data_IF_443221489093
#
_entry.id   IF_443221489093
#
_cell.length_a   1.000
_cell.length_b   1.000
_cell.length_c   1.000
_cell.angle_alpha   90.00
_cell.angle_beta   90.00
_cell.angle_gamma   90.00
#
_symmetry.space_group_name_H-M   'P 1'
#
loop_
_entity.id
_entity.type
_entity.pdbx_description
1 polymer ?
#
# COMPACT_ATOMS: atom_id res chain seq x y z
N UNK A 1 -4.25 15.50 -24.00
CA UNK A 1 -2.44 14.86 -24.52
C UNK A 1 -2.77 14.52 -25.47
N UNK A 2 -1.78 14.69 -26.82
CA UNK A 2 -1.76 14.38 -28.27
C UNK A 2 -1.11 13.12 -27.87
N UNK A 3 -1.45 12.34 -29.04
CA UNK A 3 -1.19 10.83 -29.16
C UNK A 3 -0.57 10.71 -29.98
N UNK A 4 0.60 9.45 -30.28
CA UNK A 4 1.32 9.16 -31.59
C UNK A 4 0.34 8.23 -32.61
N UNK A 5 0.84 8.37 -33.68
CA UNK A 5 -0.09 7.73 -34.96
C UNK A 5 0.59 7.05 -35.83
N UNK A 6 0.25 5.78 -36.26
CA UNK A 6 0.62 4.74 -36.85
C UNK A 6 0.41 4.83 -38.15
N UNK A 7 1.22 4.73 -39.31
CA UNK A 7 0.82 4.24 -40.75
C UNK A 7 1.85 2.68 -40.84
N UNK A 8 1.45 1.98 -41.51
CA UNK A 8 2.14 0.77 -41.81
C UNK A 8 3.11 0.96 -42.93
N UNK A 9 4.11 0.96 -43.42
CA UNK A 9 4.91 1.24 -44.27
C UNK A 9 5.15 2.43 -44.83
N UNK A 10 4.92 3.47 -44.38
CA UNK A 10 5.09 4.45 -44.86
C UNK A 10 6.47 5.05 -45.53
N UNK A 11 6.28 6.07 -46.51
CA UNK A 11 7.86 5.86 -47.05
C UNK A 11 6.98 7.05 -48.10
N UNK A 12 8.15 7.76 -48.49
CA UNK A 12 7.55 9.34 -49.35
C UNK A 12 8.86 10.60 -49.72
N UNK A 13 9.47 10.94 -50.65
CA UNK A 13 10.13 11.64 -50.76
C UNK A 13 9.88 13.23 -50.53
N UNK A 14 11.04 13.79 -50.29
CA UNK A 14 11.39 15.09 -49.66
C UNK A 14 11.23 16.10 -51.10
N UNK A 15 10.67 16.70 -51.64
CA UNK A 15 10.28 18.10 -52.48
C UNK A 15 11.20 19.08 -52.22
N UNK A 16 12.40 19.55 -52.76
CA UNK A 16 12.85 21.40 -53.00
C UNK A 16 13.81 20.90 -51.67
N UNK A 17 14.96 21.68 -51.42
CA UNK A 17 15.40 21.85 -50.32
C UNK A 17 14.93 22.26 -48.77
N UNK A 18 15.84 21.81 -47.93
CA UNK A 18 15.10 22.13 -46.23
C UNK A 18 16.46 21.95 -45.70
N UNK A 19 16.40 23.06 -45.15
CA UNK A 19 17.55 23.39 -44.42
C UNK A 19 17.66 22.82 -42.67
N UNK A 20 19.09 22.62 -42.39
CA UNK A 20 18.77 22.09 -41.19
C UNK A 20 17.81 23.24 -39.92
N UNK A 21 16.94 22.40 -39.20
CA UNK A 21 16.64 23.57 -38.43
C UNK A 21 14.95 23.70 -39.28
N UNK A 22 14.62 23.90 -40.57
CA UNK A 22 13.66 24.04 -41.06
C UNK A 22 12.51 23.24 -40.31
N UNK A 23 11.12 24.03 -39.84
CA UNK A 23 9.77 23.29 -39.33
C UNK A 23 9.08 23.40 -40.33
N UNK A 24 9.26 23.64 -41.86
CA UNK A 24 7.86 22.59 -42.47
C UNK A 24 9.16 22.12 -43.45
N UNK A 25 8.20 20.97 -44.52
CA UNK A 25 8.81 20.24 -45.06
C UNK A 25 7.99 19.71 -46.53
N UNK A 26 8.29 19.43 -47.53
CA UNK A 26 7.29 19.36 -48.37
C UNK A 26 7.11 17.93 -49.23
N UNK A 27 6.50 16.81 -49.33
CA UNK A 27 6.63 15.59 -49.75
C UNK A 27 6.09 15.51 -51.09
N UNK A 28 6.70 14.27 -51.61
CA UNK A 28 5.98 14.34 -53.35
C UNK A 28 4.57 13.70 -52.84
N UNK A 29 4.21 12.95 -51.93
CA UNK A 29 2.91 12.19 -51.23
C UNK A 29 3.00 12.53 -49.86
N UNK A 30 2.21 12.76 -49.26
CA UNK A 30 1.86 13.20 -48.15
C UNK A 30 0.28 12.24 -48.11
N UNK A 31 -0.32 11.72 -48.75
CA UNK A 31 -2.36 11.76 -49.11
C UNK A 31 -2.25 10.40 -47.71
N UNK A 32 -1.45 9.68 -47.48
CA UNK A 32 -1.71 8.34 -47.28
C UNK A 32 -1.47 8.49 -45.35
N UNK A 33 -0.97 9.66 -45.14
CA UNK A 33 -1.12 10.24 -43.42
C UNK A 33 -2.02 10.45 -42.79
N UNK A 34 -2.80 11.07 -44.46
CA UNK A 34 -4.28 11.26 -43.95
C UNK A 34 -4.27 12.71 -43.43
N UNK A 35 -5.21 13.05 -42.12
CA UNK A 35 -5.10 14.53 -41.82
C UNK A 35 -4.83 14.48 -40.55
N UNK A 36 -4.34 15.10 -39.23
CA UNK A 36 -3.76 15.08 -37.64
C UNK A 36 -4.32 15.74 -37.42
N UNK A 37 -4.98 15.34 -36.56
CA UNK A 37 -5.80 16.15 -35.07
C UNK A 37 -4.66 16.92 -34.38
N UNK A 38 -5.10 18.54 -33.64
CA UNK A 38 -3.91 19.09 -32.92
C UNK A 38 -3.42 18.08 -31.59
N UNK A 39 -2.09 18.44 -31.50
CA UNK A 39 -1.57 17.69 -30.60
C UNK A 39 -0.74 16.37 -30.93
N UNK A 40 -1.44 15.60 -31.60
CA UNK A 40 -1.16 14.66 -32.21
C UNK A 40 -0.45 14.34 -32.97
N UNK A 41 0.60 13.68 -33.52
CA UNK A 41 2.05 12.84 -33.94
C UNK A 41 2.47 11.82 -34.59
N UNK A 42 2.97 12.36 -35.85
CA UNK A 42 3.33 10.84 -36.41
C UNK A 42 5.49 10.79 -35.95
N UNK A 43 6.40 10.21 -35.50
CA UNK A 43 7.64 10.16 -35.24
C UNK A 43 7.80 9.82 -37.01
N UNK A 44 8.90 10.28 -37.15
CA UNK A 44 9.35 10.25 -38.61
C UNK A 44 10.89 10.02 -38.44
N UNK A 45 11.41 9.36 -39.88
CA UNK A 45 12.92 9.35 -39.80
C UNK A 45 13.45 9.84 -41.40
N UNK A 46 13.99 11.13 -41.34
CA UNK A 46 14.51 11.63 -42.80
C UNK A 46 15.59 11.10 -42.61
N UNK A 47 16.37 10.58 -44.06
CA UNK A 47 17.67 10.19 -44.47
C UNK A 47 18.01 11.04 -45.91
N UNK A 48 19.25 11.02 -46.40
CA UNK A 48 19.95 11.84 -47.15
C UNK A 48 20.86 11.19 -47.27
N UNK A 49 20.86 9.40 -46.89
CA UNK A 49 21.90 8.20 -47.88
C UNK A 49 22.97 8.66 -47.24
N UNK A 50 23.09 9.74 -46.50
CA UNK A 50 24.81 9.53 -45.30
C UNK A 50 24.22 9.12 -44.27
N UNK A 51 23.16 9.77 -43.47
CA UNK A 51 22.95 9.76 -42.26
C UNK A 51 21.34 10.30 -42.20
N UNK A 52 20.94 10.14 -41.39
CA UNK A 52 19.47 10.01 -40.59
C UNK A 52 19.03 11.25 -39.37
N UNK A 53 17.53 11.37 -39.65
CA UNK A 53 17.50 12.40 -38.30
C UNK A 53 15.91 12.07 -37.94
N UNK A 54 15.77 11.82 -36.68
CA UNK A 54 14.42 11.86 -36.49
C UNK A 54 13.71 12.92 -35.95
N UNK A 55 12.58 13.19 -36.62
CA UNK A 55 11.76 14.47 -36.35
C UNK A 55 9.73 13.99 -35.91
N UNK A 56 9.20 14.67 -35.44
CA UNK A 56 7.94 14.64 -35.31
C UNK A 56 7.06 15.08 -35.99
N UNK A 57 6.38 14.89 -37.18
CA UNK A 57 5.48 15.68 -37.78
C UNK A 57 4.00 15.81 -36.76
N UNK A 58 3.82 17.31 -36.89
CA UNK A 58 2.75 17.52 -36.07
C UNK A 58 1.50 18.25 -36.68
N UNK A 59 2.01 18.51 -37.67
CA UNK A 59 0.80 19.25 -39.03
C UNK A 59 0.91 18.27 -40.52
N UNK A 60 -0.26 18.34 -40.94
CA UNK A 60 -0.25 17.56 -42.40
C UNK A 60 -1.13 18.87 -43.20
N UNK A 61 -0.74 19.52 -44.01
CA UNK A 61 -1.77 20.45 -44.78
C UNK A 61 -1.62 20.12 -46.24
N UNK A 62 -2.38 19.28 -47.24
CA UNK A 62 -1.85 18.37 -48.36
C UNK A 62 -0.68 18.09 -48.25
N UNK A 63 0.41 18.03 -49.33
CA UNK A 63 1.72 17.92 -49.10
C UNK A 63 2.90 18.54 -48.35
N UNK A 64 2.36 19.63 -47.52
CA UNK A 64 3.63 20.45 -46.56
C UNK A 64 2.81 19.55 -45.03
N UNK A 65 4.25 18.69 -44.56
CA UNK A 65 4.38 18.55 -43.18
C UNK A 65 4.76 19.94 -41.98
N UNK A 66 4.41 20.13 -41.20
CA UNK A 66 4.24 21.02 -40.36
C UNK A 66 5.86 20.03 -38.98
N UNK A 67 6.66 20.11 -38.63
CA UNK A 67 8.03 19.30 -38.33
C UNK A 67 8.60 19.76 -37.17
N UNK A 68 8.83 18.63 -35.92
CA UNK A 68 9.76 19.37 -35.08
C UNK A 68 10.81 18.25 -35.44
N UNK A 69 11.90 19.35 -35.43
CA UNK A 69 13.56 18.60 -35.88
C UNK A 69 14.32 17.80 -34.70
N UNK A 70 15.25 17.16 -34.97
CA UNK A 70 16.32 16.59 -33.96
C UNK A 70 16.10 15.90 -32.73
N UNK A 71 14.85 14.98 -33.37
CA UNK A 71 14.10 14.36 -31.78
C UNK A 71 15.26 13.20 -31.52
N UNK A 72 15.12 12.25 -30.36
CA UNK A 72 15.94 11.21 -29.87
C UNK A 72 17.42 11.48 -29.63
N UNK A 73 17.99 12.81 -29.68
CA UNK A 73 19.68 12.99 -29.51
C UNK A 73 19.92 13.23 -31.51
N UNK A 74 19.13 12.97 -32.42
CA UNK A 74 19.43 12.99 -33.37
C UNK A 74 19.96 14.71 -34.14
N UNK A 75 20.95 14.86 -34.81
CA UNK A 75 21.54 15.86 -35.66
C UNK A 75 20.27 16.83 -36.29
N UNK A 76 20.02 18.40 -36.10
CA UNK A 76 19.37 18.63 -37.59
C UNK A 76 20.02 18.49 -39.05
N UNK A 77 19.50 17.86 -39.87
CA UNK A 77 20.30 17.62 -41.20
C UNK A 77 19.92 18.60 -42.14
N UNK A 78 20.37 18.74 -43.32
CA UNK A 78 19.81 19.55 -44.69
C UNK A 78 19.39 18.22 -45.33
N UNK A 79 18.32 18.70 -45.99
CA UNK A 79 17.25 17.57 -47.24
C UNK A 79 17.74 17.97 -48.48
N UNK A 80 17.25 17.68 -49.34
CA UNK A 80 17.17 17.58 -50.79
C UNK A 80 16.16 17.33 -51.49
N UNK A 81 15.69 17.42 -52.90
CA UNK A 81 14.70 16.54 -53.30
C UNK A 81 14.73 15.25 -53.78
N UNK A 82 13.99 14.22 -53.36
CA UNK A 82 14.40 12.94 -53.14
C UNK A 82 14.95 11.96 -52.45
N UNK A 83 15.47 12.81 -50.61
CA UNK A 83 15.46 11.98 -49.67
C UNK A 83 14.24 11.48 -49.28
N UNK A 84 14.30 10.67 -48.50
CA UNK A 84 13.18 10.06 -47.97
C UNK A 84 13.04 10.11 -46.37
N UNK A 85 11.29 10.39 -46.24
CA UNK A 85 11.01 10.23 -45.03
C UNK A 85 10.02 8.90 -45.41
N UNK A 86 10.30 7.97 -43.89
CA UNK A 86 9.67 7.34 -43.72
C UNK A 86 9.51 7.24 -42.28
N UNK A 87 8.10 6.58 -42.01
CA UNK A 87 7.34 6.18 -40.52
C UNK A 87 7.52 5.08 -40.03
N UNK A 88 8.62 4.44 -39.21
CA UNK A 88 8.52 2.64 -39.11
C UNK A 88 9.09 3.31 -37.54
N UNK A 89 9.29 2.29 -36.98
CA UNK A 89 9.13 2.06 -35.13
C UNK A 89 10.68 2.71 -35.03
N UNK A 90 10.75 3.40 -34.49
CA UNK A 90 12.17 4.31 -34.06
C UNK A 90 12.38 3.84 -32.15
N UNK A 91 13.41 4.07 -31.72
CA UNK A 91 13.59 3.80 -30.29
C UNK A 91 12.78 4.38 -29.75
N UNK A 92 12.05 5.69 -29.59
CA UNK A 92 11.05 6.45 -29.07
C UNK A 92 9.46 6.34 -29.14
N UNK A 93 9.40 5.76 -30.60
CA UNK A 93 8.04 5.29 -30.91
C UNK A 93 8.03 3.78 -29.60
N UNK A 94 8.86 2.62 -29.63
CA UNK A 94 8.76 1.70 -28.41
C UNK A 94 8.81 1.92 -26.71
N UNK A 95 9.49 3.50 -26.92
CA UNK A 95 9.46 3.75 -25.26
C UNK A 95 8.60 4.55 -24.83
N UNK A 96 7.71 4.77 -25.80
CA UNK A 96 6.03 5.41 -25.77
C UNK A 96 5.24 3.90 -25.26
N UNK A 97 5.58 2.69 -25.59
CA UNK A 97 4.50 1.26 -25.42
C UNK A 97 5.52 1.09 -23.94
N UNK A 98 3.89 0.26 -22.86
CA UNK A 98 4.63 0.23 -21.74
C UNK A 98 5.53 -1.27 -21.61
N UNK A 99 6.50 -1.61 -21.48
CA UNK A 99 7.37 -2.63 -21.66
C UNK A 99 6.47 -3.57 -20.83
N UNK A 100 7.02 -5.18 -20.98
CA UNK A 100 6.09 -6.42 -20.06
C UNK A 100 6.52 -6.16 -18.52
N UNK A 101 7.77 -5.56 -18.14
CA UNK A 101 8.28 -5.89 -17.04
C UNK A 101 7.70 -3.78 -16.39
N UNK A 102 7.08 -3.09 -17.38
CA UNK A 102 6.57 -2.13 -16.22
C UNK A 102 5.10 -1.88 -16.42
N UNK A 103 4.35 -3.08 -17.10
CA UNK A 103 3.09 -3.71 -16.50
C UNK A 103 3.01 -4.16 -15.15
N UNK A 104 2.33 -3.01 -14.36
CA UNK A 104 1.11 -2.91 -13.44
C UNK A 104 0.37 -4.61 -13.26
N UNK A 105 1.48 -5.75 -12.74
CA UNK A 105 0.93 -6.89 -12.33
C UNK A 105 0.36 -6.44 -11.03
N UNK A 106 -1.10 -7.08 -10.48
CA UNK A 106 -1.56 -7.37 -9.68
C UNK A 106 -0.38 -7.96 -8.27
N UNK A 107 -0.62 -7.28 -7.51
CA UNK A 107 0.39 -8.39 -5.91
C UNK A 107 2.20 -7.53 -6.65
N UNK A 108 2.38 -6.93 -7.66
CA UNK A 108 3.68 -6.07 -7.21
C UNK A 108 4.09 -5.60 -5.83
N UNK A 109 3.07 -5.14 -5.42
CA UNK A 109 3.24 -4.15 -3.93
C UNK A 109 3.02 -5.70 -3.12
N UNK A 110 3.98 -5.77 -2.30
CA UNK A 110 4.10 -6.74 -1.25
C UNK A 110 3.48 -6.51 -0.18
N UNK A 111 3.79 -4.97 0.23
CA UNK A 111 2.45 -4.17 1.42
C UNK A 111 1.26 -4.47 1.66
N UNK A 112 0.51 -5.28 1.96
CA UNK A 112 -0.63 -5.18 2.65
C UNK A 112 -0.75 -3.93 3.30
N UNK A 113 -2.68 -3.43 2.42
CA UNK A 113 -2.77 -1.72 3.24
C UNK A 113 -1.59 -0.53 2.79
N UNK A 114 -0.75 -0.75 2.11
CA UNK A 114 0.25 0.06 2.08
C UNK A 114 -0.21 1.90 2.36
N UNK A 115 -1.16 2.10 1.70
CA UNK A 115 -2.17 3.70 1.79
C UNK A 115 -3.17 3.60 3.24
N UNK A 116 -2.83 2.82 4.29
CA UNK A 116 -3.30 3.18 5.64
C UNK A 116 -5.25 2.68 5.77
N UNK A 117 -5.64 2.05 4.44
CA UNK A 117 -7.26 2.10 4.14
C UNK A 117 -8.20 1.51 5.28
N UNK A 118 -7.94 0.69 5.29
CA UNK A 118 -8.43 -0.84 6.48
C UNK A 118 -7.89 -0.21 7.69
N UNK A 119 -8.97 0.29 8.04
CA UNK A 119 -8.99 0.09 9.91
C UNK A 119 -9.77 -0.51 10.81
N UNK A 120 -10.03 -1.90 10.65
CA UNK A 120 -10.85 -2.54 11.50
C UNK A 120 -10.97 -1.98 12.72
N UNK A 121 -9.85 -2.16 13.37
CA UNK A 121 -9.50 -1.22 14.79
C UNK A 121 -10.77 -0.10 14.92
N UNK A 122 -10.89 0.58 14.19
CA UNK A 122 -11.45 1.77 14.38
C UNK A 122 -11.17 2.60 15.34
N UNK A 123 -10.36 2.61 16.11
CA UNK A 123 -10.08 2.98 17.03
C UNK A 123 -8.63 3.50 17.77
N UNK A 124 -7.61 4.66 17.62
CA UNK A 124 -6.63 4.63 17.68
C UNK A 124 -5.71 4.16 19.11
N UNK A 125 -4.40 4.17 18.94
CA UNK A 125 -3.28 3.31 20.44
C UNK A 125 -2.70 4.42 21.06
N UNK A 126 -2.45 4.86 21.99
CA UNK A 126 -1.48 5.57 22.62
C UNK A 126 -0.10 5.15 21.77
N UNK A 127 1.09 6.06 22.05
CA UNK A 127 1.98 6.00 21.05
C UNK A 127 2.95 5.09 22.36
N UNK A 128 3.47 4.41 22.63
CA UNK A 128 4.03 3.27 23.17
C UNK A 128 5.97 3.44 23.13
N UNK A 129 6.05 3.50 24.13
CA UNK A 129 7.83 3.91 24.15
C UNK A 129 9.19 2.96 23.78
N UNK A 130 8.66 1.52 23.53
CA UNK A 130 9.60 1.04 23.35
C UNK A 130 8.86 -0.10 21.72
N UNK A 131 9.71 -0.67 21.45
CA UNK A 131 9.29 -1.50 19.98
C UNK A 131 8.40 -2.78 20.42
N UNK A 132 8.95 -3.66 21.29
CA UNK A 132 8.46 -4.63 21.42
C UNK A 132 6.69 -4.15 22.25
N UNK A 133 6.44 -3.55 23.16
CA UNK A 133 5.01 -2.83 23.19
C UNK A 133 4.48 -1.64 21.92
N UNK A 134 5.29 -1.68 21.15
CA UNK A 134 4.54 -0.65 19.75
C UNK A 134 3.04 -0.95 19.58
N UNK A 135 1.79 -0.41 19.29
CA UNK A 135 0.47 -0.39 19.80
C UNK A 135 0.11 -0.10 17.84
N UNK A 136 -1.34 -0.79 17.61
CA UNK A 136 -1.33 -0.77 16.18
C UNK A 136 -2.45 0.42 15.76
N UNK A 137 -2.21 0.79 14.63
CA UNK A 137 -2.85 2.41 14.14
C UNK A 137 -4.12 1.23 13.20
N UNK A 138 -3.69 1.95 12.03
CA UNK A 138 -4.56 1.54 10.67
C UNK A 138 -4.03 -0.34 10.51
N UNK A 139 -4.69 -1.10 9.95
CA UNK A 139 -4.10 -2.50 9.61
C UNK A 139 -2.93 -2.88 9.43
N UNK A 140 -2.21 -3.56 10.12
CA UNK A 140 -0.59 -3.71 9.99
C UNK A 140 0.12 -2.45 10.12
N UNK A 141 -0.40 -1.53 10.72
CA UNK A 141 0.72 -0.19 10.86
C UNK A 141 0.95 -0.46 12.39
N UNK A 142 1.95 -0.42 12.74
CA UNK A 142 2.36 0.04 14.39
C UNK A 142 2.95 1.06 14.78
N UNK A 143 3.24 1.39 15.50
CA UNK A 143 3.73 2.75 16.06
C UNK A 143 4.52 2.51 17.64
N UNK A 144 5.57 3.33 17.71
CA UNK A 144 6.46 3.80 18.78
C UNK A 144 7.06 4.66 18.44
N UNK A 145 7.85 5.61 19.75
CA UNK A 145 8.83 5.99 20.07
C UNK A 145 9.79 5.74 20.79
N UNK A 146 11.18 5.36 19.67
CA UNK A 146 12.58 4.28 19.83
C UNK A 146 13.39 5.55 21.02
N UNK A 147 13.12 6.92 20.54
CA UNK A 147 14.04 7.90 21.80
C UNK A 147 13.08 8.89 21.82
N UNK A 148 12.70 9.71 22.93
CA UNK A 148 12.24 10.70 23.47
C UNK A 148 11.00 10.21 23.96
N UNK A 149 10.49 10.61 24.77
CA UNK A 149 8.83 10.50 25.77
C UNK A 149 8.66 11.51 24.83
N UNK A 150 7.19 10.55 24.60
CA UNK A 150 5.87 11.47 24.04
C UNK A 150 5.29 12.07 25.26
N UNK A 151 4.67 13.42 25.15
CA UNK A 151 3.47 13.90 26.11
C UNK A 151 2.33 13.54 25.80
N UNK A 152 1.80 13.56 24.75
CA UNK A 152 0.86 13.28 24.17
C UNK A 152 1.19 12.48 22.60
N UNK A 153 0.24 11.78 22.68
CA UNK A 153 -0.40 11.61 20.85
C UNK A 153 -0.70 9.66 20.84
N UNK A 154 -1.33 9.66 19.78
CA UNK A 154 -1.90 8.33 19.18
C UNK A 154 -1.51 8.17 18.03
N UNK A 155 -1.19 6.71 17.75
CA UNK A 155 -1.20 6.07 16.00
C UNK A 155 -2.55 5.65 15.87
N UNK A 156 -3.31 6.28 14.83
CA UNK A 156 -4.32 6.21 14.45
C UNK A 156 -4.51 6.33 12.55
N UNK A 157 -5.61 6.23 12.05
CA UNK A 157 -5.92 6.11 10.90
C UNK A 157 -6.25 7.87 10.43
N UNK A 158 -5.23 8.64 9.80
CA UNK A 158 -5.74 9.82 8.95
C UNK A 158 -6.59 9.49 7.97
N UNK A 159 -7.55 10.29 7.88
CA UNK A 159 -8.68 10.79 6.79
C UNK A 159 -8.97 12.26 6.14
N UNK A 160 -9.31 12.11 4.95
CA UNK A 160 -8.97 13.41 4.66
C UNK A 160 -7.74 14.15 4.33
N UNK A 161 -6.43 13.45 4.27
CA UNK A 161 -5.45 13.84 4.53
C UNK A 161 -4.61 14.28 2.78
N UNK A 162 -3.93 15.22 2.82
CA UNK A 162 -3.47 15.86 1.62
C UNK A 162 -3.08 15.20 0.94
N UNK A 163 -2.16 14.21 1.02
CA UNK A 163 -1.68 13.27 0.03
C UNK A 163 -2.16 11.93 0.36
N UNK A 164 -1.23 11.70 -1.23
CA UNK A 164 -1.92 10.11 -1.45
C UNK A 164 -3.47 10.21 -2.22
N UNK A 165 -3.79 9.11 -3.08
CA UNK A 165 -4.64 9.17 -4.08
C UNK A 165 -6.11 8.99 -3.03
N UNK A 166 -5.83 8.26 -2.29
CA UNK A 166 -6.92 7.30 -1.16
C UNK A 166 -7.52 8.23 -0.29
N UNK A 167 -6.80 9.34 0.50
CA UNK A 167 -6.92 10.52 1.47
C UNK A 167 -6.95 9.87 2.94
N UNK A 168 -6.62 8.53 2.76
CA UNK A 168 -6.19 7.47 4.16
C UNK A 168 -4.23 7.42 4.00
N UNK A 169 -4.32 7.40 5.63
CA UNK A 169 -2.67 7.25 5.92
C UNK A 169 -2.31 6.87 7.78
N UNK A 170 -1.58 5.87 7.88
CA UNK A 170 -0.96 5.32 9.18
C UNK A 170 -0.58 7.05 9.83
N UNK A 171 -1.38 7.71 10.82
CA UNK A 171 -1.21 8.88 11.47
C UNK A 171 -0.97 8.68 12.98
N UNK A 172 0.46 9.25 13.32
CA UNK A 172 0.86 9.63 14.57
C UNK A 172 0.15 11.54 14.54
N UNK A 173 -0.95 11.03 15.71
CA UNK A 173 -2.04 12.56 16.08
C UNK A 173 -1.75 13.45 17.26
N UNK A 174 -1.63 14.61 17.53
CA UNK A 174 -1.81 15.44 18.26
C UNK A 174 -0.10 14.97 18.95
N UNK A 175 0.73 14.60 18.72
CA UNK A 175 2.26 14.62 19.21
C UNK A 175 2.49 15.98 19.89
N UNK A 176 2.64 15.74 21.21
CA UNK A 176 3.39 16.51 21.79
C UNK A 176 4.54 16.13 22.58
N UNK A 177 6.09 16.95 22.42
CA UNK A 177 6.99 16.71 22.52
C UNK A 177 7.71 17.48 23.08
N UNK A 178 8.41 18.05 24.56
CA UNK A 178 9.04 19.00 24.91
C UNK A 178 10.15 19.06 24.09
N UNK A 179 10.74 17.81 23.95
CA UNK A 179 12.70 17.83 24.43
C UNK A 179 12.75 17.26 22.44
N UNK A 180 11.57 17.03 21.82
CA UNK A 180 11.82 16.26 20.90
C UNK A 180 11.86 14.67 20.97
N UNK A 181 12.27 14.11 19.74
CA UNK A 181 12.77 12.64 19.97
C UNK A 181 12.21 12.20 18.25
N UNK A 182 12.17 10.99 18.10
CA UNK A 182 11.47 10.33 16.96
C UNK A 182 10.37 9.13 17.34
N UNK A 183 9.72 8.82 16.20
CA UNK A 183 8.67 8.07 15.61
C UNK A 183 9.39 7.42 14.67
N UNK A 184 8.06 6.16 14.82
CA UNK A 184 8.59 4.61 13.97
C UNK A 184 7.21 4.26 13.57
N UNK A 185 7.07 4.47 12.42
CA UNK A 185 6.11 3.32 11.92
C UNK A 185 6.46 2.21 11.64
N UNK A 186 6.19 1.25 12.12
CA UNK A 186 6.45 -0.18 11.95
C UNK A 186 5.46 -1.35 11.10
N UNK A 187 6.13 -1.76 10.31
CA UNK A 187 5.16 -2.61 8.92
C UNK A 187 5.95 -4.25 9.14
N UNK A 188 5.28 -4.91 9.44
CA UNK A 188 5.87 -6.54 9.07
C UNK A 188 5.52 -7.12 7.71
N UNK A 189 6.57 -7.86 7.45
CA UNK A 189 5.97 -9.12 6.18
C UNK A 189 5.94 -10.29 6.84
N UNK A 190 5.40 -11.09 5.81
CA UNK A 190 5.84 -12.78 6.48
C UNK A 190 6.69 -13.40 5.06
N UNK A 191 7.50 -13.86 5.61
CA UNK A 191 8.53 -15.18 5.23
C UNK A 191 8.03 -15.47 3.65
N UNK A 192 6.70 -15.82 4.15
CA UNK A 192 6.08 -16.39 2.92
C UNK A 192 5.75 -15.46 1.78
N UNK A 193 5.64 -14.02 2.26
CA UNK A 193 5.37 -13.10 0.78
C UNK A 193 6.93 -12.53 0.70
N UNK A 194 7.57 -12.21 1.59
CA UNK A 194 9.01 -11.79 1.66
C UNK A 194 10.24 -12.70 0.81
N UNK A 195 9.74 -13.86 0.68
CA UNK A 195 10.93 -14.92 0.00
C UNK A 195 10.58 -14.34 -1.84
N UNK A 196 9.51 -13.45 -2.31
CA UNK A 196 9.50 -13.15 -3.42
C UNK A 196 11.12 -12.15 -3.75
N UNK A 197 11.47 -12.10 -2.84
CA UNK A 197 12.69 -11.14 -2.87
C UNK A 197 14.12 -11.96 -2.68
N UNK A 198 13.73 -12.51 -2.81
CA UNK A 198 15.22 -13.31 -2.17
C UNK A 198 15.86 -13.38 -3.43
N UNK A 199 17.49 -13.37 -3.63
CA UNK A 199 18.15 -13.71 -4.83
C UNK A 199 18.08 -12.08 -5.95
N UNK A 200 16.77 -11.22 -5.49
CA UNK A 200 16.67 -9.79 -6.66
C UNK A 200 17.30 -8.39 -6.05
N UNK A 201 17.33 -7.86 -6.61
CA UNK A 201 16.77 -6.69 -6.18
C UNK A 201 15.53 -6.31 -5.97
N UNK A 202 15.45 -5.44 -4.97
CA UNK A 202 14.30 -4.84 -4.53
C UNK A 202 14.06 -3.11 -4.48
N UNK A 203 13.11 -2.53 -4.72
CA UNK A 203 12.76 -1.01 -4.32
C UNK A 203 11.63 -0.62 -3.37
N UNK A 204 12.10 0.02 -2.12
CA UNK A 204 10.93 0.43 -1.28
C UNK A 204 10.52 1.75 -1.50
N UNK A 205 9.21 2.03 -1.49
CA UNK A 205 8.82 3.96 -1.69
C UNK A 205 7.51 4.15 -0.75
N UNK A 206 7.50 4.97 -0.37
CA UNK A 206 6.66 5.76 1.06
C UNK A 206 6.39 7.01 0.53
N UNK A 207 5.16 7.53 0.78
CA UNK A 207 4.51 9.19 0.52
C UNK A 207 4.55 9.57 2.42
N UNK A 208 4.93 10.35 2.73
CA UNK A 208 4.97 10.83 4.12
C UNK A 208 4.72 12.72 3.95
N UNK A 209 3.76 13.01 4.69
CA UNK A 209 3.53 14.08 5.41
C UNK A 209 3.72 14.42 6.98
N UNK A 210 3.93 15.68 7.08
CA UNK A 210 3.47 15.86 8.58
C UNK A 210 3.15 17.81 8.22
N UNK A 211 3.00 18.34 9.91
CA UNK A 211 2.83 19.31 10.44
C UNK A 211 3.25 19.95 11.28
N UNK A 212 4.07 19.68 11.82
CA UNK A 212 5.11 19.88 12.92
C UNK A 212 5.83 21.65 12.85
N UNK A 213 5.22 22.11 12.20
CA UNK A 213 5.97 23.36 11.52
C UNK A 213 7.34 23.61 11.96
N UNK A 214 8.23 22.45 11.63
CA UNK A 214 9.64 22.73 10.95
C UNK A 214 9.92 21.71 10.24
N UNK A 215 10.80 21.23 9.64
CA UNK A 215 11.93 20.50 8.64
C UNK A 215 11.78 19.08 9.70
N UNK A 216 11.35 18.12 9.45
CA UNK A 216 12.14 16.71 10.04
C UNK A 216 12.50 15.40 9.62
N UNK A 217 13.42 15.17 9.92
CA UNK A 217 14.40 14.38 8.94
C UNK A 217 13.36 12.77 9.08
N UNK A 218 13.79 12.05 8.09
CA UNK A 218 13.32 10.94 7.63
C UNK A 218 13.86 9.95 7.17
N UNK A 219 13.61 8.68 8.00
CA UNK A 219 14.71 7.42 7.52
C UNK A 219 14.50 6.27 7.02
N UNK A 220 14.19 5.36 6.46
CA UNK A 220 13.80 4.29 5.81
C UNK A 220 14.60 3.61 6.08
N UNK A 221 14.39 2.21 7.07
CA UNK A 221 15.36 0.71 7.14
C UNK A 221 14.51 -0.04 7.06
N UNK A 222 15.42 -1.54 6.39
CA UNK A 222 14.78 -3.04 6.62
C UNK A 222 15.30 -3.67 7.06
N UNK A 223 14.52 -4.48 8.31
CA UNK A 223 15.47 -5.58 9.12
C UNK A 223 15.20 -6.96 8.83
N UNK A 224 15.54 -8.53 9.06
CA UNK A 224 14.66 -9.12 9.14
C UNK A 224 15.23 -10.48 10.38
N UNK A 225 13.93 -10.95 10.93
CA UNK A 225 13.82 -11.74 11.90
C UNK A 225 14.90 -12.82 11.99
N UNK A 226 15.25 -13.55 13.18
CA UNK A 226 16.35 -14.58 13.05
C UNK A 226 15.59 -15.86 13.56
N UNK A 227 14.33 -15.79 12.92
CA UNK A 227 13.53 -16.83 12.98
C UNK A 227 12.81 -16.39 12.27
N UNK A 228 11.80 -17.53 11.66
CA UNK A 228 10.26 -17.56 10.90
C UNK A 228 9.89 -16.61 11.11
N UNK A 229 8.89 -15.50 10.86
CA UNK A 229 8.28 -14.37 11.30
C UNK A 229 7.80 -14.35 12.51
N UNK A 230 9.26 -14.38 13.18
CA UNK A 230 9.87 -14.04 14.43
C UNK A 230 10.56 -13.17 15.37
N UNK A 231 10.28 -12.03 15.09
CA UNK A 231 10.22 -10.15 15.27
C UNK A 231 11.11 -9.89 16.34
N UNK A 232 11.15 -10.82 17.53
CA UNK A 232 12.11 -10.82 18.94
C UNK A 232 13.36 -10.30 18.64
N UNK A 233 14.18 -10.61 17.55
CA UNK A 233 15.54 -10.25 17.49
C UNK A 233 15.58 -9.98 16.21
N UNK A 234 16.49 -8.80 15.26
CA UNK A 234 16.02 -8.53 14.35
C UNK A 234 17.82 -8.51 13.86
N UNK A 235 17.94 -8.09 12.57
CA UNK A 235 19.51 -8.42 12.03
C UNK A 235 19.20 -6.98 11.10
N UNK A 236 19.69 -6.06 10.86
CA UNK A 236 19.66 -4.79 10.15
C UNK A 236 19.77 -5.46 8.66
N UNK A 237 19.23 -5.47 7.60
CA UNK A 237 19.36 -5.07 6.13
C UNK A 237 20.15 -3.76 5.63
N UNK A 238 19.57 -2.55 5.58
CA UNK A 238 19.71 -1.51 4.93
C UNK A 238 18.70 -0.28 6.00
N UNK A 239 20.25 0.65 5.88
CA UNK A 239 19.25 1.86 6.16
C UNK A 239 19.92 2.93 5.61
N UNK A 240 18.47 3.88 4.51
CA UNK A 240 18.86 4.49 3.68
C UNK A 240 19.06 6.01 4.23
N UNK A 241 19.71 6.83 3.46
CA UNK A 241 19.89 7.95 3.63
C UNK A 241 18.88 8.58 4.61
N UNK A 242 19.48 9.41 5.38
CA UNK A 242 18.03 10.53 5.99
C UNK A 242 17.61 11.65 5.13
N UNK A 243 15.97 11.72 4.94
CA UNK A 243 15.99 13.00 3.95
C UNK A 243 15.34 13.79 4.57
N UNK A 244 15.41 14.99 4.59
CA UNK A 244 14.38 16.44 5.01
C UNK A 244 13.03 16.60 4.20
N UNK A 245 12.39 16.17 5.32
CA UNK A 245 11.17 16.79 5.18
C UNK A 245 10.63 17.89 5.75
N UNK A 246 10.06 18.82 4.31
CA UNK A 246 9.55 19.75 5.16
C UNK A 246 8.05 20.25 5.77
N UNK A 247 7.83 21.18 6.53
CA UNK A 247 6.56 20.95 6.89
C UNK A 247 5.39 21.35 5.79
N UNK A 248 3.88 20.98 5.64
CA UNK A 248 3.17 20.70 5.43
C UNK A 248 2.81 20.50 3.55
N UNK A 249 4.43 19.78 3.38
CA UNK A 249 4.76 19.50 1.67
C UNK A 249 4.98 17.70 1.74
N UNK A 250 4.21 17.08 1.39
CA UNK A 250 4.16 15.54 0.75
C UNK A 250 4.94 15.19 0.41
N UNK A 251 5.99 14.35 0.66
CA UNK A 251 7.17 14.08 -0.04
C UNK A 251 7.48 12.35 -0.02
N UNK A 252 7.84 12.10 -1.47
CA UNK A 252 8.07 10.58 -1.84
C UNK A 252 9.06 10.20 -1.36
N UNK A 253 9.53 9.43 -0.71
CA UNK A 253 10.40 8.55 -0.39
C UNK A 253 10.91 7.73 -1.16
N UNK A 254 12.50 6.81 -2.20
CA UNK A 254 12.76 5.84 -2.79
C UNK A 254 14.35 5.89 -2.19
N UNK A 255 13.92 4.34 -2.39
CA UNK A 255 14.95 3.63 -1.89
C UNK A 255 15.24 2.33 -2.88
N UNK A 256 16.72 2.56 -3.82
CA UNK A 256 16.42 1.63 -4.94
C UNK A 256 17.56 0.98 -4.82
N UNK A 257 17.56 -0.46 -5.75
CA UNK A 257 18.59 -1.41 -5.92
C UNK A 257 19.15 -1.99 -4.70
N UNK A 258 18.16 -2.13 -3.17
CA UNK A 258 18.03 -2.85 -2.42
C UNK A 258 18.79 -4.25 -2.05
N UNK A 259 19.94 -4.53 -2.18
CA UNK A 259 20.14 -6.53 -2.30
C UNK A 259 19.71 -6.93 -1.33
N UNK A 260 18.86 -8.11 -1.81
CA UNK A 260 17.97 -9.05 -1.11
C UNK A 260 19.08 -10.62 -1.17
N UNK A 261 20.79 -10.68 -1.60
CA UNK A 261 21.14 -11.84 -2.37
C UNK A 261 21.47 -12.77 -1.54
N UNK A 262 22.18 -11.60 -0.36
CA UNK A 262 22.12 -12.26 0.94
C UNK A 262 21.16 -12.37 1.98
N UNK A 263 20.35 -12.22 2.03
CA UNK A 263 19.35 -11.27 3.19
C UNK A 263 18.19 -12.23 3.85
N UNK A 264 18.38 -13.51 3.01
CA UNK A 264 17.32 -14.74 3.41
C UNK A 264 15.57 -13.96 3.74
N UNK A 265 15.24 -13.38 3.25
CA UNK A 265 14.09 -12.54 3.51
C UNK A 265 12.48 -13.70 3.48
N UNK A 266 12.71 -14.72 3.05
CA UNK A 266 11.64 -16.11 3.43
C UNK A 266 11.78 -16.14 5.01
N UNK A 267 12.52 -15.42 6.15
CA UNK A 267 11.99 -15.78 7.35
C UNK A 267 11.26 -14.24 7.58
N UNK A 268 10.70 -13.23 6.70
CA UNK A 268 9.83 -11.79 7.32
C UNK A 268 10.94 -11.24 7.10
N UNK A 269 10.32 -9.97 7.35
CA UNK A 269 10.88 -8.35 6.73
C UNK A 269 9.96 -7.84 7.80
N UNK A 270 10.89 -6.77 8.28
CA UNK A 270 10.62 -5.41 9.31
C UNK A 270 10.97 -4.14 8.39
N UNK A 271 9.81 -3.48 8.06
CA UNK A 271 10.25 -2.03 7.57
C UNK A 271 9.65 -1.30 8.49
N UNK A 272 10.83 0.04 8.64
CA UNK A 272 10.52 0.82 9.75
C UNK A 272 11.17 2.18 8.71
N UNK A 273 10.16 3.08 9.19
CA UNK A 273 10.13 4.79 8.67
C UNK A 273 10.02 5.50 10.01
N UNK A 274 11.48 6.09 9.97
CA UNK A 274 11.46 6.73 11.14
C UNK A 274 11.42 8.09 11.00
N UNK A 275 11.05 8.76 12.04
CA UNK A 275 10.71 10.50 11.48
C UNK A 275 11.65 10.97 12.82
N UNK A 276 12.42 12.16 13.04
CA UNK A 276 13.46 12.75 13.96
C UNK A 276 13.02 14.31 13.74
N UNK A 277 12.75 14.27 15.38
CA UNK A 277 12.05 16.19 15.14
C UNK A 277 12.63 16.85 16.35
N UNK A 278 12.36 17.79 16.41
CA UNK A 278 12.42 18.86 17.72
C UNK A 278 11.40 18.83 18.64
N UNK A 279 11.11 20.03 19.22
CA UNK A 279 9.98 20.09 20.07
C UNK A 279 8.63 20.93 19.15
N UNK A 280 7.77 20.08 19.45
CA UNK A 280 6.39 19.94 18.56
C UNK A 280 5.23 19.96 19.97
N UNK A 281 4.04 20.40 19.41
CA UNK A 281 2.90 20.94 19.96
C UNK A 281 2.11 20.16 19.51
N UNK A 282 0.92 19.09 19.82
CA UNK A 282 0.27 18.92 19.03
C UNK A 282 0.25 18.62 17.16
N UNK A 283 1.48 18.37 16.98
CA UNK A 283 1.59 18.09 15.55
C UNK A 283 1.42 16.67 15.11
N UNK A 284 1.13 16.74 13.50
CA UNK A 284 0.78 14.91 12.72
C UNK A 284 2.08 15.00 12.27
N UNK A 285 2.34 13.34 11.91
CA UNK A 285 2.86 12.70 10.96
C UNK A 285 1.92 11.26 10.23
N UNK A 286 2.27 11.46 9.11
CA UNK A 286 1.68 10.66 7.89
C UNK A 286 2.38 10.13 7.57
N UNK A 287 2.12 8.32 7.19
CA UNK A 287 2.72 7.34 6.26
C UNK A 287 1.64 6.38 5.29
N UNK A 288 1.88 6.84 4.25
CA UNK A 288 0.55 6.30 3.09
C UNK A 288 2.03 5.66 1.93
N UNK A 289 0.63 5.15 1.12
CA UNK A 289 1.56 4.84 -0.34
C UNK A 289 2.94 3.94 0.24
N UNK A 290 2.94 3.30 1.32
CA UNK A 290 4.00 2.26 1.64
C UNK A 290 4.15 1.14 0.91
N UNK A 291 5.07 1.00 -0.21
CA UNK A 291 5.35 -0.08 -1.33
C UNK A 291 6.79 -0.45 -1.23
N UNK A 292 6.79 -1.88 -1.30
CA UNK A 292 7.82 -2.62 -1.49
C UNK A 292 7.56 -4.08 -2.60
N UNK A 293 8.80 -3.48 -3.65
CA UNK A 293 8.56 -4.67 -4.77
C UNK A 293 9.96 -5.06 -5.44
N UNK A 294 9.88 -6.31 -5.92
CA UNK A 294 10.86 -6.85 -6.52
C UNK A 294 11.60 -5.61 -8.05
N UNK A 295 12.91 -5.47 -7.93
CA UNK A 295 13.22 -4.58 -8.97
C UNK A 295 14.45 -3.38 -8.45
N UNK A 296 14.87 -3.21 -9.47
CA UNK A 296 16.00 -2.28 -9.19
C UNK A 296 15.29 -0.50 -9.03
N UNK A 297 14.03 -0.41 -9.14
CA UNK A 297 13.65 0.99 -9.25
C UNK A 297 11.93 0.94 -8.86
N UNK A 298 11.73 2.11 -8.15
CA UNK A 298 10.50 2.31 -7.37
C UNK A 298 9.45 2.35 -8.71
N UNK A 299 8.43 1.87 -8.71
CA UNK A 299 7.41 2.16 -9.75
C UNK A 299 6.22 3.11 -8.99
N UNK A 300 5.27 3.62 -9.97
CA UNK A 300 3.71 4.01 -8.92
C UNK A 300 3.32 3.11 -8.28
N UNK A 301 2.73 3.58 -6.92
CA UNK A 301 1.75 3.33 -6.11
C UNK A 301 0.86 2.11 -6.48
N UNK A 302 1.00 0.91 -6.14
CA UNK A 302 -0.08 0.03 -6.34
C UNK A 302 -1.26 0.16 -5.77
N UNK A 303 -2.61 0.63 -6.46
CA UNK A 303 -3.62 0.67 -5.70
C UNK A 303 -4.28 -0.81 -5.94
N UNK A 304 -5.02 -1.40 -4.58
CA UNK A 304 -5.82 -2.50 -4.53
C UNK A 304 -7.12 -1.69 -4.19
N UNK A 305 -8.23 -2.64 -4.90
CA UNK A 305 -9.72 -2.99 -4.59
C UNK A 305 -10.01 -2.74 -3.16
N UNK A 306 -10.98 -1.40 -2.11
CA UNK A 306 -10.75 -1.67 -0.81
C UNK A 306 -11.21 -3.48 -0.04
N UNK A 307 -11.97 -4.06 -1.11
CA UNK A 307 -12.32 -5.66 -0.62
C UNK A 307 -11.21 -6.41 -0.82
N UNK A 308 -10.25 -6.11 -1.86
CA UNK A 308 -9.61 -6.65 -1.95
C UNK A 308 -8.05 -7.07 -1.10
N UNK A 309 -8.26 -5.43 -0.10
CA UNK A 309 -7.29 -5.07 1.03
C UNK A 309 -7.58 -5.59 2.16
N UNK A 310 -9.17 -5.25 2.30
CA UNK A 310 -9.61 -5.51 3.31
C UNK A 310 -9.70 -7.19 3.86
N UNK A 311 -9.22 -8.20 2.52
CA UNK A 311 -9.36 -9.67 2.83
C UNK A 311 -8.43 -9.44 2.89
N UNK A 312 -6.93 -9.11 2.62
CA UNK A 312 -5.32 -9.71 2.93
C UNK A 312 -5.29 -9.32 4.71
N UNK A 313 -6.49 -7.76 4.96
CA UNK A 313 -5.88 -7.81 6.89
C UNK A 313 -6.54 -8.69 7.29
N UNK A 314 -7.85 -9.33 6.89
CA UNK A 314 -8.61 -10.44 7.67
C UNK A 314 -7.58 -11.59 8.26
N UNK A 315 -6.23 -11.86 7.22
CA UNK A 315 -5.28 -12.65 7.86
C UNK A 315 -4.68 -12.23 8.72
N UNK A 316 -4.40 -11.38 9.17
CA UNK A 316 -3.93 -10.70 10.64
C UNK A 316 -4.91 -10.32 11.94
N UNK A 317 -5.92 -9.48 11.48
CA UNK A 317 -6.97 -9.15 12.41
C UNK A 317 -8.47 -9.16 12.03
N UNK A 318 -9.27 -10.13 12.61
CA UNK A 318 -10.80 -10.11 12.56
C UNK A 318 -11.45 -10.69 13.99
N UNK A 319 -12.53 -9.32 13.89
CA UNK A 319 -13.59 -9.41 15.02
C UNK A 319 -14.90 -9.63 14.28
N UNK A 320 -15.79 -9.97 15.34
CA UNK A 320 -17.40 -10.59 14.74
C UNK A 320 -17.85 -9.14 14.67
N UNK A 321 -17.60 -7.82 14.58
CA UNK A 321 -18.22 -7.05 14.94
C UNK A 321 -18.26 -6.08 13.63
N UNK A 322 -19.56 -5.37 12.91
CA UNK A 322 -19.29 -4.82 11.25
C UNK A 322 -18.12 -4.02 11.07
N UNK A 323 -17.52 -3.57 10.00
CA UNK A 323 -16.43 -2.89 9.51
C UNK A 323 -16.97 -1.52 9.83
N UNK A 324 -16.38 -0.72 10.94
CA UNK A 324 -16.38 0.78 10.85
C UNK A 324 -17.25 1.41 12.12
N UNK A 325 -17.41 0.07 12.45
CA UNK A 325 -17.75 0.18 14.03
C UNK A 325 -16.73 -0.25 15.24
N UNK A 326 -16.36 0.69 16.38
CA UNK A 326 -15.24 0.72 17.22
C UNK A 326 -15.49 -0.95 17.97
N UNK A 327 -14.51 -1.91 18.02
CA UNK A 327 -15.08 -3.02 18.71
C UNK A 327 -14.75 -2.64 20.05
N UNK A 328 -16.14 -3.60 20.72
CA UNK A 328 -16.56 -2.92 22.31
C UNK A 328 -16.68 -1.91 22.75
N UNK A 329 -17.51 -1.14 22.07
CA UNK A 329 -18.13 0.06 22.44
C UNK A 329 -19.41 -0.40 23.09
N UNK A 330 -19.85 -0.18 24.55
CA UNK A 330 -21.35 0.17 25.30
C UNK A 330 -22.37 -0.01 24.08
N UNK A 331 -23.06 -1.10 24.49
CA UNK A 331 -24.78 -0.86 23.69
C UNK A 331 -24.02 -1.52 22.59
N UNK A 332 -23.12 -2.42 21.90
CA UNK A 332 -23.44 -2.86 20.79
C UNK A 332 -24.36 -4.21 20.93
N UNK A 333 -25.47 -4.69 21.59
CA UNK A 333 -26.44 -5.82 22.22
C UNK A 333 -27.32 -5.24 20.43
N UNK A 334 -27.27 -4.57 19.54
CA UNK A 334 -27.53 -4.67 18.31
C UNK A 334 -26.95 -5.28 17.09
N UNK A 335 -25.49 -5.09 17.48
CA UNK A 335 -24.77 -5.54 16.13
C UNK A 335 -23.93 -6.25 15.99
N UNK A 336 -24.70 -7.55 15.27
CA UNK A 336 -24.68 -8.60 14.91
C UNK A 336 -23.95 -9.38 15.93
N UNK A 337 -24.24 -9.47 17.00
CA UNK A 337 -23.16 -10.57 18.02
C UNK A 337 -23.32 -12.07 17.07
N UNK A 338 -22.10 -13.28 17.41
CA UNK A 338 -22.56 -14.87 17.50
C UNK A 338 -23.82 -14.62 18.39
N UNK A 339 -24.82 -15.18 18.04
CA UNK A 339 -25.94 -15.59 18.55
C UNK A 339 -25.85 -17.47 18.33
N UNK A 340 -25.83 -17.86 19.13
CA UNK A 340 -26.05 -19.54 19.10
C UNK A 340 -26.89 -20.18 20.48
N UNK A 341 -27.46 -21.33 19.92
CA UNK A 341 -28.52 -22.02 20.90
C UNK A 341 -27.41 -22.42 21.57
N UNK A 342 -27.55 -22.55 23.08
CA UNK A 342 -26.42 -22.46 23.99
C UNK A 342 -27.10 -24.16 24.82
N UNK A 343 -28.30 -24.54 24.79
CA UNK A 343 -29.11 -25.51 25.24
C UNK A 343 -30.33 -26.09 25.54
N UNK A 344 -31.11 -26.55 26.00
CA UNK A 344 -32.05 -27.14 26.54
C UNK A 344 -32.91 -26.44 27.60
N UNK A 345 -34.04 -26.02 28.34
CA UNK A 345 -34.86 -25.42 28.78
C UNK A 345 -34.13 -26.22 30.83
N UNK A 346 -34.36 -26.97 29.80
CA UNK A 346 -34.40 -28.22 31.41
C UNK A 346 -33.28 -29.15 31.23
N UNK A 347 -32.09 -29.39 32.24
CA UNK A 347 -30.83 -30.29 32.45
C UNK A 347 -29.33 -29.66 32.08
N UNK A 348 -28.78 -30.38 33.17
CA UNK A 348 -27.25 -29.90 32.41
C UNK A 348 -27.38 -30.36 31.30
N UNK A 349 -26.97 -29.36 30.62
CA UNK A 349 -26.15 -29.64 28.94
C UNK A 349 -24.51 -28.96 28.90
N UNK A 350 -24.06 -29.42 27.87
CA UNK A 350 -22.69 -28.39 27.30
C UNK A 350 -23.25 -27.83 26.12
N UNK A 351 -22.54 -26.22 26.12
CA UNK A 351 -23.01 -25.02 25.16
C UNK A 351 -21.42 -25.57 24.36
N UNK A 352 -21.47 -25.61 22.92
CA UNK A 352 -20.28 -26.11 21.97
C UNK A 352 -20.55 -25.12 20.97
N UNK A 353 -19.27 -24.30 20.76
CA UNK A 353 -19.91 -23.25 19.53
C UNK A 353 -18.08 -23.54 18.59
N UNK A 354 -18.14 -23.85 17.38
CA UNK A 354 -17.47 -23.88 16.80
C UNK A 354 -17.20 -22.32 15.61
N UNK A 355 -16.47 -21.38 15.81
CA UNK A 355 -16.34 -20.49 14.58
C UNK A 355 -15.32 -20.51 13.58
N UNK A 356 -15.36 -20.38 12.69
CA UNK A 356 -14.33 -20.27 11.65
C UNK A 356 -14.37 -19.15 11.31
N UNK A 357 -12.87 -18.64 11.30
CA UNK A 357 -12.00 -17.43 10.50
C UNK A 357 -13.04 -17.03 8.69
N UNK A 358 -13.09 -16.04 8.46
CA UNK A 358 -13.45 -16.12 6.99
C UNK A 358 -12.31 -16.06 6.50
N UNK A 359 -10.87 -15.63 6.53
CA UNK A 359 -9.81 -15.67 5.99
C UNK A 359 -8.63 -16.93 7.13
N UNK A 360 -7.76 -17.61 6.85
CA UNK A 360 -6.92 -18.41 7.59
C UNK A 360 -6.06 -17.76 7.76
N UNK A 361 -5.40 -17.73 9.14
CA UNK A 361 -4.67 -16.79 10.02
C UNK A 361 -3.18 -17.16 9.74
N UNK A 362 -2.28 -16.03 9.56
CA UNK A 362 -0.89 -16.59 9.84
C UNK A 362 -0.22 -17.39 10.19
N UNK A 363 -0.75 -17.21 12.06
CA UNK A 363 -0.46 -18.19 12.74
C UNK A 363 -1.80 -18.59 13.76
N UNK A 364 -1.56 -19.21 15.09
CA UNK A 364 -2.59 -19.45 15.65
C UNK A 364 -3.54 -18.00 16.51
N UNK A 365 -4.38 -17.35 16.10
CA UNK A 365 -4.39 -16.05 16.44
C UNK A 365 -4.69 -16.48 18.15
N UNK A 366 -4.35 -14.99 18.75
CA UNK A 366 -4.65 -14.99 20.09
C UNK A 366 -6.38 -14.26 20.30
N UNK A 367 -6.98 -15.48 20.82
CA UNK A 367 -8.20 -15.41 20.91
C UNK A 367 -9.23 -14.00 21.94
N UNK A 368 -9.94 -12.77 22.01
CA UNK A 368 -9.91 -12.17 22.73
C UNK A 368 -11.76 -12.22 22.61
N UNK A 369 -12.35 -12.88 23.70
CA UNK A 369 -13.71 -12.99 23.78
C UNK A 369 -14.87 -11.81 24.45
N UNK A 370 -15.37 -11.61 23.95
CA UNK A 370 -16.10 -9.95 24.41
C UNK A 370 -17.98 -10.25 24.35
N UNK A 371 -17.67 -10.37 26.00
CA UNK A 371 -19.75 -10.13 26.37
C UNK A 371 -20.44 -9.21 25.26
N UNK A 372 -21.60 -9.67 24.50
CA UNK A 372 -22.19 -9.13 23.85
C UNK A 372 -22.85 -7.59 24.35
N UNK A 373 -22.76 -7.45 25.32
CA UNK A 373 -23.81 -6.07 26.24
C UNK A 373 -23.28 -5.26 26.94
N UNK A 374 -21.87 -5.99 27.49
CA UNK A 374 -21.08 -5.19 28.05
C UNK A 374 -19.65 -4.98 27.58
N UNK A 375 -19.40 -5.56 26.65
CA UNK A 375 -17.98 -6.19 26.02
C UNK A 375 -16.80 -6.70 26.96
N UNK A 376 -17.30 -6.94 28.29
CA UNK A 376 -16.26 -7.66 29.41
C UNK A 376 -15.43 -8.48 28.12
N UNK A 377 -14.49 -8.46 29.01
CA UNK A 377 -13.33 -9.43 28.47
C UNK A 377 -13.43 -11.04 28.68
N UNK A 378 -12.92 -11.80 27.90
CA UNK A 378 -13.36 -13.29 28.48
C UNK A 378 -14.67 -14.08 29.07
N UNK A 379 -15.77 -13.30 28.54
CA UNK A 379 -16.94 -13.40 28.89
C UNK A 379 -17.97 -13.59 27.57
N UNK A 380 -18.85 -14.47 27.66
CA UNK A 380 -20.50 -14.83 26.95
C UNK A 380 -21.49 -15.04 27.85
N UNK A 381 -22.44 -14.00 27.30
CA UNK A 381 -23.50 -13.57 27.76
C UNK A 381 -24.51 -14.60 27.38
N UNK A 382 -25.66 -14.89 29.05
CA UNK A 382 -26.19 -16.26 28.39
C UNK A 382 -28.17 -15.68 29.02
N UNK A 383 -28.77 -16.05 27.79
CA UNK A 383 -30.00 -15.55 28.33
C UNK A 383 -31.17 -17.05 28.21
N UNK A 384 -32.16 -17.11 29.02
CA UNK A 384 -33.28 -18.01 29.45
C UNK A 384 -34.00 -18.04 28.03
N UNK A 385 -35.27 -18.87 27.94
CA UNK A 385 -36.06 -18.83 26.90
C UNK A 385 -37.05 -18.31 26.80
N UNK A 386 -36.95 -16.64 27.67
CA UNK A 386 -37.82 -15.57 27.41
C UNK A 386 -37.32 -14.75 27.14
N UNK A 387 -35.71 -14.69 26.58
CA UNK A 387 -34.64 -13.81 26.26
C UNK A 387 -34.19 -12.78 27.23
N UNK A 388 -34.29 -13.15 28.45
CA UNK A 388 -34.18 -12.49 29.36
C UNK A 388 -32.22 -12.98 29.74
N UNK A 389 -31.68 -11.92 29.85
CA UNK A 389 -30.13 -12.14 30.47
C UNK A 389 -30.32 -12.88 31.96
N UNK A 390 -29.53 -13.76 31.73
CA UNK A 390 -29.56 -14.73 33.03
C UNK A 390 -27.76 -14.23 33.65
N UNK A 391 -26.81 -14.63 33.14
CA UNK A 391 -25.49 -14.07 33.74
C UNK A 391 -24.39 -13.87 32.23
N UNK A 392 -23.20 -13.97 32.62
CA UNK A 392 -22.03 -13.62 32.20
C UNK A 392 -20.87 -14.66 32.59
N UNK A 393 -20.46 -15.46 32.00
CA UNK A 393 -19.82 -16.90 32.08
C UNK A 393 -18.47 -16.79 31.25
N UNK A 394 -17.59 -17.48 31.74
CA UNK A 394 -15.34 -17.53 31.09
C UNK A 394 -16.52 -18.78 30.47
N UNK A 395 -15.92 -19.16 29.21
CA UNK A 395 -15.72 -20.29 28.64
C UNK A 395 -14.44 -21.58 29.26
N UNK A 396 -15.08 -22.81 29.43
CA UNK A 396 -13.99 -23.40 30.10
C UNK A 396 -12.96 -24.07 29.18
N UNK A 397 -12.91 -24.29 28.32
CA UNK A 397 -12.43 -24.19 27.01
C UNK A 397 -12.71 -23.11 26.01
N UNK A 398 -10.81 -22.73 25.43
CA UNK A 398 -10.83 -22.41 24.46
C UNK A 398 -9.66 -23.45 23.14
N UNK A 399 -10.23 -23.71 22.22
CA UNK A 399 -9.08 -24.45 21.35
C UNK A 399 -9.06 -23.76 19.76
N UNK A 400 -7.93 -23.20 19.54
CA UNK A 400 -7.71 -21.72 18.71
C UNK A 400 -6.79 -22.98 17.59
N UNK A 401 -7.59 -22.40 16.68
CA UNK A 401 -6.56 -22.78 15.00
C UNK A 401 -6.19 -21.50 14.23
N UNK A 402 -5.60 -21.80 13.30
CA UNK A 402 -5.29 -21.01 12.09
C UNK A 402 -6.91 -20.40 11.74
N UNK A 403 -7.80 -21.72 11.52
CA UNK A 403 -8.81 -21.67 10.47
C UNK A 403 -10.11 -21.11 11.27
N UNK A 404 -10.00 -21.52 12.76
CA UNK A 404 -11.52 -21.67 13.52
C UNK A 404 -11.05 -21.46 15.11
N UNK A 405 -11.72 -21.34 16.21
CA UNK A 405 -12.10 -21.54 17.40
C UNK A 405 -13.09 -22.65 17.91
N UNK A 406 -12.81 -23.12 18.98
CA UNK A 406 -13.89 -23.89 19.63
C UNK A 406 -14.05 -23.43 21.06
N UNK A 407 -15.40 -23.46 21.21
CA UNK A 407 -15.57 -22.69 22.67
C UNK A 407 -16.60 -23.96 23.05
N UNK A 408 -15.70 -24.59 24.65
CA UNK A 408 -16.64 -25.19 25.30
C UNK A 408 -17.22 -24.91 26.65
N UNK A 409 -17.91 -25.08 27.22
CA UNK A 409 -18.46 -24.67 28.67
C UNK A 409 -20.00 -25.82 28.56
N UNK A 410 -20.22 -26.32 29.95
CA UNK A 410 -20.87 -26.89 30.71
C UNK A 410 -21.81 -26.12 31.18
N UNK A 411 -22.81 -25.91 31.12
CA UNK A 411 -24.47 -25.24 32.02
C UNK A 411 -25.06 -25.94 32.67
N UNK A 412 -26.19 -25.26 33.47
CA UNK A 412 -26.82 -25.69 34.31
C UNK A 412 -28.50 -25.52 33.53
N UNK A 413 -29.35 -25.80 34.04
CA UNK A 413 -30.89 -25.90 33.67
C UNK A 413 -30.91 -24.00 33.30
N UNK A 414 -31.90 -23.35 32.29
CA UNK A 414 -32.36 -21.88 32.01
C UNK A 414 -31.32 -20.93 31.04
N UNK A 415 -30.20 -21.95 30.76
CA UNK A 415 -29.64 -21.42 29.20
C UNK A 415 -29.79 -21.72 28.13
N UNK A 416 -30.07 -20.90 26.90
CA UNK A 416 -30.96 -21.14 26.15
C UNK A 416 -30.28 -21.12 25.05
N UNK A 417 -29.79 -19.29 24.84
CA UNK A 417 -28.95 -18.34 24.42
C UNK A 417 -27.71 -18.02 24.46
N UNK A 418 -26.72 -18.58 24.14
CA UNK A 418 -25.67 -17.57 24.01
C UNK A 418 -24.99 -16.00 23.03
N UNK A 419 -24.65 -15.41 23.64
CA UNK A 419 -24.49 -14.32 22.71
C UNK A 419 -22.71 -13.81 23.17
N UNK A 420 -22.03 -13.30 22.18
CA UNK A 420 -20.70 -13.08 22.31
C UNK A 420 -19.72 -12.42 21.06
N UNK A 421 -18.84 -11.61 21.43
CA UNK A 421 -18.04 -10.89 19.97
C UNK A 421 -16.76 -11.59 20.33
N UNK A 422 -16.06 -11.62 19.22
CA UNK A 422 -14.61 -12.09 19.17
C UNK A 422 -13.51 -10.97 18.61
N UNK A 423 -12.36 -10.98 19.01
CA UNK A 423 -11.17 -10.58 17.81
C UNK A 423 -10.45 -11.56 17.96
N UNK A 424 -9.50 -12.03 17.11
CA UNK A 424 -8.67 -12.80 16.25
C UNK A 424 -7.39 -12.32 16.18
N UNK A 425 -6.29 -12.27 17.09
CA UNK A 425 -5.14 -11.32 16.46
C UNK A 425 -4.25 -12.28 15.98
N UNK A 426 -3.62 -11.97 15.22
CA UNK A 426 -2.68 -12.91 14.41
C UNK A 426 -1.77 -12.13 14.02
N UNK A 427 -1.63 -10.90 14.19
CA UNK A 427 -0.38 -10.07 13.71
C UNK A 427 0.76 -10.34 14.16
N UNK A 428 2.43 -9.60 13.06
CA UNK A 428 3.61 -9.86 13.55
C UNK A 428 4.53 -9.06 14.61
#
# INVERSE_FOLDING_TARGET
MGRIRFVNNFESQVVGSVAPGATQLTLNDATPLGTLPPGDYYRATLSNSSAFEVVLVTGITGNLLEVIRAQESTLPLAYSTGDLLQIRDTAGTLDEFVQYNDVSWVGRNLVVNGAGRVFQRAVGSPIATTKSAALFGPDRFRGYAPVGVMDTGTITQGTGVPVGKTGCAAKFEGVTSVWGGQLAFLYRLEGADACRLKGSLGSLSALVFQDSGQPVSVTCSLSRPTGLDNFAALTPLFTGTPVSLPTAIGKRLTQEGIDFSAFQPELGLEIQVLLEFGAVTNANFYLTDLQLEVGARATPFEYKSFFAERNHCLRYYEHSVPYGVVPWATGLGANTPLLVRAGSPSGAHYFMHCQRFLVEKHHNPTLNLRAEDTGELNRISFYNAAGAFVERLAPESVSVSKTAFLLKRSLGSNYVTAAFHYAAEAEL
#
